data_IF_730722998027
#
_entry.id   IF_730722998027
#
_cell.length_a   1.000
_cell.length_b   1.000
_cell.length_c   1.000
_cell.angle_alpha   90.00
_cell.angle_beta   90.00
_cell.angle_gamma   90.00
#
_symmetry.space_group_name_H-M   'P 1'
#
loop_
_entity.id
_entity.type
_entity.pdbx_description
1 polymer ?
#
# COMPACT_ATOMS: atom_id res chain seq x y z
N UNK A 1 48.70 17.99 -0.12
CA UNK A 1 48.16 17.89 0.65
C UNK A 1 46.82 18.05 -0.29
N UNK A 2 46.12 16.05 -0.15
CA UNK A 2 44.91 16.55 -0.86
C UNK A 2 43.56 17.11 0.27
N UNK A 3 43.11 18.09 -0.18
CA UNK A 3 42.16 18.62 0.17
C UNK A 3 40.87 17.68 -0.11
N UNK A 4 40.55 16.87 0.45
CA UNK A 4 39.03 16.48 0.43
C UNK A 4 37.98 17.89 0.27
N UNK A 5 38.14 18.00 -1.41
CA UNK A 5 36.97 19.46 -1.28
C UNK A 5 35.65 19.04 -0.75
N UNK A 6 35.24 19.88 0.62
CA UNK A 6 33.89 19.82 0.88
C UNK A 6 32.79 20.14 -0.22
N UNK A 7 33.23 20.62 -1.53
CA UNK A 7 32.50 20.97 -2.74
C UNK A 7 32.01 19.32 -3.43
N UNK A 8 32.61 18.25 -3.19
CA UNK A 8 32.23 17.53 -3.36
C UNK A 8 31.10 16.40 -2.65
N UNK A 9 31.41 16.80 -1.48
CA UNK A 9 30.15 16.37 -0.62
C UNK A 9 28.75 17.19 -0.33
N UNK A 10 28.91 18.60 -0.74
CA UNK A 10 27.71 19.44 -0.96
C UNK A 10 27.02 19.12 -2.19
N UNK A 11 28.33 18.89 -3.24
CA UNK A 11 27.20 18.29 -4.42
C UNK A 11 26.62 17.15 -4.31
N UNK A 12 27.69 16.53 -3.79
CA UNK A 12 26.87 15.01 -3.26
C UNK A 12 25.39 15.02 -2.56
N UNK A 13 25.60 15.87 -1.14
CA UNK A 13 24.52 16.17 -0.97
C UNK A 13 23.31 16.95 -1.73
N UNK A 14 23.28 17.79 -2.44
CA UNK A 14 22.57 18.32 -3.10
C UNK A 14 21.71 17.56 -4.00
N UNK A 15 22.92 16.64 -4.94
CA UNK A 15 22.09 15.78 -5.63
C UNK A 15 21.27 14.44 -4.88
N UNK A 16 21.85 14.22 -4.02
CA UNK A 16 20.82 12.88 -2.91
C UNK A 16 19.72 14.04 -3.20
N UNK A 17 20.18 15.40 -2.23
CA UNK A 17 18.21 15.53 -1.27
C UNK A 17 17.66 16.22 -2.84
N UNK A 18 18.10 16.45 -3.84
CA UNK A 18 17.31 16.71 -4.86
C UNK A 18 16.79 15.79 -5.82
N UNK A 19 17.67 14.13 -5.69
CA UNK A 19 17.32 13.23 -5.98
C UNK A 19 16.03 12.21 -5.19
N UNK A 20 16.25 12.60 -3.97
CA UNK A 20 15.26 11.63 -2.87
C UNK A 20 14.43 12.93 -2.45
N UNK A 21 14.70 14.14 -2.46
CA UNK A 21 13.11 15.06 -2.36
C UNK A 21 12.34 15.44 -3.43
N UNK A 22 12.57 15.22 -4.29
CA UNK A 22 11.96 15.26 -6.14
C UNK A 22 10.88 13.80 -5.41
N UNK A 23 11.02 12.64 -4.75
CA UNK A 23 10.30 11.95 -4.56
C UNK A 23 9.81 10.37 -5.94
N UNK A 24 11.43 10.62 -6.15
CA UNK A 24 11.19 9.83 -7.79
C UNK A 24 10.86 8.21 -7.40
N UNK A 25 11.48 8.29 -6.23
CA UNK A 25 11.91 6.68 -6.22
C UNK A 25 11.33 6.45 -4.20
N UNK A 26 10.37 6.30 -4.15
CA UNK A 26 10.18 5.52 -2.66
C UNK A 26 8.64 5.41 -2.58
N UNK A 27 8.48 4.88 -1.56
CA UNK A 27 7.18 4.38 -1.19
C UNK A 27 6.21 5.78 -1.22
N UNK A 28 5.87 5.83 -2.11
CA UNK A 28 4.87 7.19 -1.89
C UNK A 28 3.83 6.93 -0.93
N UNK A 29 2.97 5.62 -0.80
CA UNK A 29 1.90 4.84 -0.12
C UNK A 29 2.28 3.82 0.68
N UNK A 30 1.25 3.99 1.67
CA UNK A 30 1.02 2.52 2.43
C UNK A 30 0.49 2.37 3.41
N UNK A 31 -0.44 1.05 3.19
CA UNK A 31 -1.56 0.88 4.72
C UNK A 31 -1.01 -0.60 5.21
N UNK A 32 -1.55 -1.01 5.87
CA UNK A 32 -1.56 -2.58 6.67
C UNK A 32 -3.09 -2.49 7.76
N UNK A 33 -3.86 -3.31 7.52
CA UNK A 33 -4.98 -3.18 8.08
C UNK A 33 -5.82 -4.69 8.41
N UNK A 34 -6.67 -4.58 9.59
CA UNK A 34 -7.02 -6.16 9.77
C UNK A 34 -8.93 -5.65 9.32
N UNK A 35 -9.03 -6.97 8.33
CA UNK A 35 -9.85 -6.61 7.37
C UNK A 35 -11.25 -8.12 8.30
N UNK A 36 -10.60 -8.99 9.22
CA UNK A 36 -11.14 -9.97 9.98
C UNK A 36 -13.13 -9.47 10.55
N UNK A 37 -12.92 -8.33 10.48
CA UNK A 37 -14.44 -7.86 11.25
C UNK A 37 -15.07 -7.76 9.72
N UNK A 38 -14.51 -8.85 9.03
CA UNK A 38 -15.92 -9.01 8.03
C UNK A 38 -16.72 -7.50 7.42
N UNK A 39 -17.56 -7.65 7.19
CA UNK A 39 -18.71 -6.75 6.86
C UNK A 39 -18.66 -5.25 7.92
N UNK A 40 -18.14 -5.56 9.19
CA UNK A 40 -18.36 -4.48 9.77
C UNK A 40 -16.54 -3.72 10.10
N UNK A 41 -16.20 -3.79 9.05
CA UNK A 41 -15.13 -3.20 9.17
C UNK A 41 -15.06 -1.81 8.96
N UNK A 42 -14.29 -0.99 9.36
CA UNK A 42 -14.23 0.37 9.94
C UNK A 42 -12.82 0.76 10.07
N UNK A 43 -12.28 1.32 9.13
CA UNK A 43 -10.71 2.10 8.50
C UNK A 43 -10.28 2.70 10.39
N UNK A 44 -11.11 3.77 10.16
CA UNK A 44 -10.99 4.24 11.39
C UNK A 44 -10.37 3.65 12.51
N UNK A 45 -10.59 2.04 12.93
CA UNK A 45 -10.83 1.47 14.21
C UNK A 45 -9.46 0.22 13.80
N UNK A 46 -9.36 -0.37 12.43
CA UNK A 46 -8.94 -1.62 11.99
C UNK A 46 -7.71 -1.34 11.12
N UNK A 47 -7.10 -0.07 10.75
CA UNK A 47 -5.73 0.22 10.23
C UNK A 47 -4.69 0.11 11.04
N UNK A 48 -3.64 -0.17 11.20
CA UNK A 48 -2.42 -1.22 12.06
C UNK A 48 -1.60 0.10 11.69
N UNK A 49 -1.54 0.79 10.11
CA UNK A 49 -0.47 1.48 9.75
C UNK A 49 -0.97 2.27 8.78
N UNK A 50 -0.67 3.82 8.16
CA UNK A 50 -0.98 4.07 6.90
C UNK A 50 0.23 4.99 7.01
N UNK A 51 0.14 5.45 5.55
CA UNK A 51 1.02 6.63 4.64
C UNK A 51 0.38 7.05 3.52
N UNK A 52 -0.06 8.50 3.57
CA UNK A 52 -0.46 8.82 2.03
C UNK A 52 -1.89 7.95 1.58
N UNK A 53 -2.58 7.96 2.77
CA UNK A 53 -3.74 7.20 2.79
C UNK A 53 -5.34 7.96 3.10
N UNK A 54 -6.17 8.06 2.75
CA UNK A 54 -7.28 8.73 3.17
C UNK A 54 -8.17 7.75 3.94
N UNK A 55 -8.53 6.73 2.74
CA UNK A 55 -9.45 5.55 3.61
C UNK A 55 -8.91 4.53 2.82
N UNK A 56 -9.50 3.55 3.34
CA UNK A 56 -9.90 1.99 2.97
C UNK A 56 -11.28 1.52 3.43
N UNK A 57 -11.73 1.59 1.95
CA UNK A 57 -13.12 1.14 2.14
C UNK A 57 -13.39 -0.24 1.85
N UNK A 58 -14.33 -1.29 2.51
CA UNK A 58 -14.36 -2.44 2.04
C UNK A 58 -15.86 -2.43 0.91
N UNK A 59 -16.16 -2.80 0.26
CA UNK A 59 -16.84 -2.86 -1.03
C UNK A 59 -17.68 -4.37 -1.29
N UNK A 60 -17.12 -5.57 -0.35
CA UNK A 60 -17.58 -6.42 -0.52
C UNK A 60 -16.59 -7.42 0.08
N UNK A 61 -17.07 -8.76 0.38
CA UNK A 61 -16.08 -9.67 1.11
C UNK A 61 -14.66 -9.81 -0.03
N UNK A 62 -13.49 -9.39 0.49
CA UNK A 62 -12.35 -9.52 0.35
C UNK A 62 -12.14 -8.79 -0.98
N UNK A 63 -12.76 -7.61 -0.81
CA UNK A 63 -12.89 -6.62 -2.02
C UNK A 63 -13.01 -4.86 -1.34
N UNK A 64 -11.53 -4.12 -1.64
CA UNK A 64 -11.06 -3.28 -0.88
C UNK A 64 -11.50 -1.70 -2.12
N UNK A 65 -12.01 -0.73 -1.68
CA UNK A 65 -10.72 0.56 -2.46
C UNK A 65 -9.64 1.37 -1.49
N UNK A 66 -8.89 1.09 -1.71
CA UNK A 66 -8.03 2.40 -1.21
C UNK A 66 -8.03 3.56 -1.97
N UNK A 67 -7.95 4.64 -1.03
CA UNK A 67 -7.89 6.09 -1.70
C UNK A 67 -6.95 6.74 -1.42
N UNK A 68 -6.08 7.38 -1.49
CA UNK A 68 -4.37 8.19 -1.75
C UNK A 68 -4.99 9.48 -0.96
N UNK A 69 -4.54 10.19 0.18
CA UNK A 69 -4.47 11.39 -0.05
C UNK A 69 -4.40 12.50 -0.38
N UNK A 70 -2.56 12.52 -1.42
CA UNK A 70 -2.28 12.99 -2.01
C UNK A 70 -2.15 11.71 -3.67
N UNK A 71 -2.80 12.49 -4.40
CA UNK A 71 -2.77 11.67 -5.78
C UNK A 71 -1.60 11.30 -6.39
N UNK A 72 -0.91 9.84 -7.52
CA UNK A 72 -0.21 10.01 -8.11
C UNK A 72 -0.19 10.20 -9.47
N UNK A 73 0.40 10.89 -10.36
CA UNK A 73 0.86 11.56 -11.11
C UNK A 73 0.31 10.75 -12.17
N UNK A 74 -0.22 10.15 -12.14
CA UNK A 74 -1.01 8.73 -12.85
C UNK A 74 -1.69 7.52 -12.53
N UNK A 75 -2.23 6.76 -13.35
CA UNK A 75 -2.45 5.24 -12.71
C UNK A 75 -1.31 4.35 -12.99
N UNK A 76 0.17 4.56 -13.33
CA UNK A 76 1.26 4.42 -13.53
C UNK A 76 2.31 3.93 -12.38
N UNK A 77 1.57 3.45 -11.33
CA UNK A 77 2.27 3.08 -10.05
C UNK A 77 2.64 1.72 -9.76
N UNK A 78 3.30 1.29 -9.40
CA UNK A 78 3.52 -0.46 -8.67
C UNK A 78 3.25 -0.09 -7.21
N UNK A 79 2.11 -1.58 -7.15
CA UNK A 79 1.61 -2.14 -5.79
C UNK A 79 2.45 -2.91 -5.53
N UNK A 80 2.74 -3.01 -4.25
CA UNK A 80 3.10 -4.37 -3.39
C UNK A 80 1.65 -4.86 -2.36
N UNK A 81 1.25 -6.05 -2.69
CA UNK A 81 0.36 -6.59 -1.89
C UNK A 81 0.59 -7.51 -1.26
N UNK A 82 0.23 -7.86 0.34
CA UNK A 82 0.21 -9.39 0.66
C UNK A 82 -0.77 -9.42 1.77
N UNK A 83 -1.38 -10.95 1.83
CA UNK A 83 -2.39 -11.04 3.05
C UNK A 83 -2.36 -12.15 3.69
N UNK A 84 -2.66 -12.22 4.66
CA UNK A 84 -2.66 -13.17 5.28
C UNK A 84 -3.41 -13.49 6.98
N UNK A 85 -3.64 -14.34 8.23
CA UNK A 85 -3.91 -14.33 9.06
C UNK A 85 -4.89 -15.36 9.38
N UNK A 86 -5.71 -14.96 10.17
CA UNK A 86 -7.32 -15.60 9.89
C UNK A 86 -8.35 -14.58 9.45
N UNK A 87 -9.52 -15.91 9.03
CA UNK A 87 -10.19 -14.93 8.04
C UNK A 87 -11.36 -14.41 9.34
N UNK A 88 -12.44 -13.93 8.93
CA UNK A 88 -13.33 -13.28 9.85
C UNK A 88 -14.24 -14.35 10.28
N UNK A 89 -14.17 -15.73 9.85
CA UNK A 89 -14.37 -17.31 10.47
C UNK A 89 -13.96 -17.75 11.71
N UNK A 90 -12.43 -17.30 11.47
CA UNK A 90 -11.34 -17.58 12.27
C UNK A 90 -10.29 -18.88 11.99
N UNK A 91 -10.80 -19.35 10.67
CA UNK A 91 -10.23 -20.41 9.66
C UNK A 91 -9.05 -19.71 9.34
N UNK A 92 -7.85 -20.72 9.76
CA UNK A 92 -6.25 -20.84 9.14
C UNK A 92 -6.32 -21.58 7.84
N UNK A 93 -7.08 -20.98 6.49
CA UNK A 93 -7.19 -22.10 5.62
C UNK A 93 -5.73 -21.49 4.80
N UNK A 94 -5.25 -22.07 3.95
CA UNK A 94 -4.24 -21.65 3.17
C UNK A 94 -3.15 -20.18 3.07
N UNK A 95 -2.84 -20.02 2.18
CA UNK A 95 -2.02 -19.37 1.14
C UNK A 95 -3.62 -18.05 1.12
N UNK A 96 -3.08 -16.74 0.94
CA UNK A 96 -3.85 -15.48 0.53
C UNK A 96 -3.51 -15.48 -0.48
N UNK A 97 -3.62 -14.31 -1.61
CA UNK A 97 -3.33 -13.76 -2.77
C UNK A 97 -4.04 -12.73 -2.63
N UNK A 98 -3.51 -11.30 -2.90
CA UNK A 98 -3.92 -10.08 -3.72
C UNK A 98 -3.39 -9.96 -5.10
N UNK A 99 -4.77 -9.54 -5.13
CA UNK A 99 -4.76 -9.40 -6.59
C UNK A 99 -5.15 -7.66 -6.57
N UNK A 100 -4.53 -6.53 -7.84
CA UNK A 100 -5.34 -4.89 -8.22
C UNK A 100 -6.03 -5.31 -9.20
N UNK A 101 -7.13 -4.67 -8.71
CA UNK A 101 -8.45 -5.02 -9.84
C UNK A 101 -8.61 -3.59 -11.16
N UNK A 102 -8.28 -3.06 -10.10
CA UNK A 102 -8.36 -1.24 -11.11
C UNK A 102 -6.76 -0.13 -10.31
N UNK A 103 -6.47 1.18 -11.07
CA UNK A 103 -6.31 1.72 -10.59
C UNK A 103 -6.28 3.33 -11.38
N UNK A 104 -6.47 4.22 -10.42
CA UNK A 104 -6.29 5.57 -10.78
C UNK A 104 -5.54 6.66 -10.12
N UNK A 105 -5.33 7.60 -10.46
CA UNK A 105 -4.56 8.44 -10.26
C UNK A 105 -4.68 8.92 -8.61
N UNK A 106 -6.00 8.59 -7.79
CA UNK A 106 -6.25 9.27 -6.62
C UNK A 106 -6.89 7.86 -5.88
N UNK A 107 -7.30 6.64 -6.44
CA UNK A 107 -7.13 5.65 -5.63
C UNK A 107 -7.24 3.97 -6.80
N UNK A 108 -6.97 2.51 -5.49
CA UNK A 108 -7.46 1.51 -6.32
C UNK A 108 -8.04 0.18 -5.54
N UNK A 109 -8.26 -0.21 -6.54
CA UNK A 109 -9.08 -1.71 -6.21
C UNK A 109 -8.26 -2.79 -5.98
N UNK A 110 -8.43 -3.65 -5.31
CA UNK A 110 -7.63 -4.64 -4.72
C UNK A 110 -9.24 -5.77 -4.16
N UNK A 111 -8.30 -7.27 -4.86
CA UNK A 111 -9.19 -8.31 -4.15
C UNK A 111 -8.48 -9.42 -3.40
N UNK A 112 -8.86 -10.02 -2.28
CA UNK A 112 -7.83 -10.78 -1.25
C UNK A 112 -9.35 -11.88 -1.74
N UNK A 113 -8.23 -13.55 -1.75
CA UNK A 113 -8.77 -14.31 -2.58
C UNK A 113 -7.93 -15.81 -1.21
N UNK A 114 -8.73 -16.80 -1.11
CA UNK A 114 -7.69 -17.59 -0.66
C UNK A 114 -6.67 -18.82 -1.82
N UNK A 115 -6.31 -19.30 -1.85
CA UNK A 115 -5.61 -19.67 -2.66
C UNK A 115 -5.37 -21.07 -2.80
N UNK A 116 -6.76 -21.81 -2.07
CA UNK A 116 -7.64 -23.52 -2.30
C UNK A 116 -8.18 -23.32 -3.22
N UNK A 117 -9.20 -22.14 -3.01
CA UNK A 117 -10.79 -22.37 -3.76
C UNK A 117 -11.23 -21.43 -4.61
N UNK A 118 -9.99 -20.21 -4.59
CA UNK A 118 -10.03 -18.65 -5.03
C UNK A 118 -11.31 -17.92 -4.74
N UNK A 119 -11.88 -18.73 -3.71
CA UNK A 119 -12.73 -17.50 -2.76
C UNK A 119 -12.51 -15.99 -2.23
N UNK A 120 -13.13 -15.04 -2.48
CA UNK A 120 -12.89 -13.73 -1.44
C UNK A 120 -12.88 -13.86 -0.35
N UNK A 121 -11.61 -13.20 0.58
CA UNK A 121 -11.49 -13.65 1.95
C UNK A 121 -11.42 -11.99 2.99
N UNK A 122 -11.98 -11.86 3.74
CA UNK A 122 -11.53 -10.65 4.65
C UNK A 122 -11.17 -11.61 5.91
N UNK A 123 -9.65 -11.05 5.50
CA UNK A 123 -8.57 -11.66 7.16
C UNK A 123 -7.63 -10.76 7.77
N UNK A 124 -7.31 -11.23 8.64
CA UNK A 124 -6.50 -10.65 9.59
C UNK A 124 -5.40 -9.43 9.16
N UNK A 125 -4.80 -9.47 8.19
CA UNK A 125 -3.68 -8.47 7.96
C UNK A 125 -3.46 -8.41 6.28
N UNK A 126 -4.19 -7.53 5.77
CA UNK A 126 -3.76 -7.07 4.14
C UNK A 126 -2.60 -5.30 4.55
N UNK A 127 -1.82 -6.10 3.50
CA UNK A 127 -0.71 -5.27 3.43
C UNK A 127 -0.31 -4.54 2.24
N UNK A 128 -0.12 -2.93 2.06
CA UNK A 128 -0.06 -2.63 0.66
C UNK A 128 0.91 -1.80 0.93
N UNK A 129 2.04 -1.69 -0.29
CA UNK A 129 3.17 -0.92 -0.82
C UNK A 129 2.64 -0.23 -1.87
N UNK A 130 2.90 1.19 -2.01
CA UNK A 130 2.99 1.65 -3.50
C UNK A 130 3.85 2.33 -3.94
N UNK A 131 4.41 2.28 -4.81
CA UNK A 131 5.99 3.08 -4.96
C UNK A 131 5.60 3.92 -6.92
N UNK A 132 6.29 5.45 -6.75
CA UNK A 132 5.29 6.45 -8.39
C UNK A 132 5.64 7.54 -7.81
N UNK A 133 5.26 8.24 -8.67
CA UNK A 133 5.74 9.85 -8.25
C UNK A 133 3.84 10.70 -7.93
N UNK A 134 4.24 10.80 -7.29
CA UNK A 134 3.10 12.20 -6.48
C UNK A 134 2.32 13.27 -7.41
N UNK A 135 1.03 13.97 -7.83
CA UNK A 135 1.46 14.72 -8.37
C UNK A 135 1.82 16.22 -7.70
#
# INVERSE_FOLDING_TARGET
>A
PFQASATNDVVTKSYADATYAAGTFGIQAHASFDASAGAAFDWSTDKIAEGNITSVSRTAEGKFTVTFDTDFSSANYTAVCSAGGLDHAGITAGGRTVSVLSRSAGSMDIVVERADDAANDDCEYISIMVIGTLS
#
